data_IF_969591490907
#
_entry.id   IF_969591490907
#
_cell.length_a   1.000
_cell.length_b   1.000
_cell.length_c   1.000
_cell.angle_alpha   90.00
_cell.angle_beta   90.00
_cell.angle_gamma   90.00
#
_symmetry.space_group_name_H-M   'P 1'
#
loop_
_entity.id
_entity.type
_entity.pdbx_description
1 polymer ?
#
# COMPACT_ATOMS: atom_id res chain seq x y z
N UNK A 1 -12.50 -14.00 15.66
CA UNK A 1 -11.36 -13.40 16.93
C UNK A 1 -10.94 -12.33 16.87
N UNK A 2 -10.48 -11.38 17.58
CA UNK A 2 -9.61 -10.50 17.59
C UNK A 2 -8.12 -10.49 17.87
N UNK A 3 -7.17 -10.13 17.25
CA UNK A 3 -5.49 -10.64 16.96
C UNK A 3 -5.20 -9.55 16.85
N UNK A 4 -4.14 -8.98 18.09
CA UNK A 4 -3.02 -7.55 17.85
C UNK A 4 -2.05 -7.88 16.83
N UNK A 5 -1.56 -7.25 16.27
CA UNK A 5 -0.58 -7.29 15.03
C UNK A 5 0.20 -6.05 14.62
N UNK A 6 1.29 -6.15 14.44
CA UNK A 6 2.52 -5.00 14.46
C UNK A 6 1.91 -4.33 12.77
N UNK A 7 1.86 -3.13 12.90
CA UNK A 7 1.45 -1.92 11.63
C UNK A 7 2.80 -0.66 11.80
N UNK A 8 3.16 -1.05 10.77
CA UNK A 8 4.24 -0.60 10.04
C UNK A 8 3.69 0.94 9.44
N UNK A 9 3.73 1.94 9.72
CA UNK A 9 3.70 3.02 8.38
C UNK A 9 4.64 3.50 7.88
N UNK A 10 4.34 3.50 6.68
CA UNK A 10 5.51 3.78 5.62
C UNK A 10 6.57 4.80 5.72
N UNK A 11 5.54 5.86 5.49
CA UNK A 11 6.00 7.71 6.13
C UNK A 11 6.82 7.64 7.36
N UNK A 12 6.25 7.58 8.36
CA UNK A 12 6.90 7.55 9.34
C UNK A 12 8.08 6.83 9.19
N UNK A 13 7.89 5.16 9.15
CA UNK A 13 9.15 4.71 8.92
C UNK A 13 10.33 5.59 8.19
N UNK A 14 10.19 5.37 7.39
CA UNK A 14 11.02 5.55 5.98
C UNK A 14 11.37 7.02 6.80
N UNK A 15 11.25 8.11 6.75
CA UNK A 15 11.57 9.29 7.76
C UNK A 15 12.43 9.17 8.73
N UNK A 16 11.83 8.55 9.62
CA UNK A 16 13.03 7.62 10.85
C UNK A 16 14.29 7.05 10.20
N UNK A 17 13.93 6.36 9.20
CA UNK A 17 15.33 5.61 8.52
C UNK A 17 16.24 6.62 7.96
N UNK A 18 16.08 7.47 7.29
CA UNK A 18 16.49 8.46 6.66
C UNK A 18 17.03 9.71 7.60
N UNK A 19 16.52 10.03 8.59
CA UNK A 19 17.02 10.75 10.23
C UNK A 19 18.33 9.70 10.45
N UNK A 20 18.36 8.43 10.39
CA UNK A 20 19.24 7.50 11.23
C UNK A 20 19.89 7.98 10.52
N UNK A 21 20.02 7.67 9.01
CA UNK A 21 21.36 7.73 8.55
C UNK A 21 21.61 8.89 8.27
N UNK A 22 21.51 10.20 8.42
CA UNK A 22 22.14 11.01 8.67
C UNK A 22 22.62 11.18 9.54
N UNK A 23 22.55 11.23 10.77
CA UNK A 23 22.83 10.99 12.60
C UNK A 23 23.72 9.70 11.75
N UNK A 24 24.34 9.03 11.53
CA UNK A 24 25.56 8.25 11.07
C UNK A 24 26.60 8.59 10.27
N UNK A 25 26.26 9.72 9.80
CA UNK A 25 27.10 10.63 8.80
C UNK A 25 27.05 10.29 7.42
N UNK A 26 25.46 9.49 6.94
CA UNK A 26 25.43 9.30 5.63
C UNK A 26 25.05 10.47 5.03
N UNK A 27 25.23 10.58 3.88
CA UNK A 27 24.63 12.07 2.74
C UNK A 27 23.50 11.66 1.91
N UNK A 28 22.56 12.39 1.74
CA UNK A 28 21.40 12.29 0.64
C UNK A 28 22.10 13.46 -0.55
N UNK A 29 22.16 12.84 -1.65
CA UNK A 29 22.12 13.09 -2.90
C UNK A 29 20.77 12.24 -3.80
N UNK A 30 20.41 14.17 -4.56
CA UNK A 30 19.39 13.84 -5.57
C UNK A 30 20.27 13.51 -6.79
N UNK A 31 20.36 12.29 -7.33
CA UNK A 31 20.91 12.18 -8.58
C UNK A 31 20.11 11.65 -9.50
N UNK A 32 19.90 11.64 -11.04
CA UNK A 32 19.82 10.61 -12.32
C UNK A 32 20.57 10.08 -13.07
N UNK A 33 20.08 9.03 -12.62
CA UNK A 33 21.25 8.09 -13.71
C UNK A 33 20.58 7.35 -14.98
N UNK A 34 21.04 7.62 -15.98
CA UNK A 34 20.17 7.54 -17.54
C UNK A 34 21.20 6.14 -17.99
N UNK A 35 22.34 5.55 -17.53
CA UNK A 35 23.07 4.72 -18.19
C UNK A 35 23.98 4.21 -17.31
N UNK A 36 24.54 2.77 -17.05
CA UNK A 36 25.31 2.11 -16.52
C UNK A 36 26.72 3.02 -16.18
N UNK A 37 26.68 3.72 -17.48
CA UNK A 37 28.23 4.58 -17.27
C UNK A 37 28.06 5.57 -16.20
N UNK A 38 26.79 6.19 -16.23
CA UNK A 38 26.77 7.34 -15.25
C UNK A 38 27.15 6.84 -13.41
N UNK A 39 26.90 5.44 -13.26
CA UNK A 39 27.58 5.12 -12.18
C UNK A 39 28.81 5.21 -12.10
N UNK A 40 29.89 5.31 -13.01
CA UNK A 40 31.15 5.44 -12.65
C UNK A 40 31.85 6.90 -12.05
N UNK A 41 30.60 7.81 -12.30
CA UNK A 41 31.06 8.78 -12.03
C UNK A 41 30.69 9.09 -10.23
N UNK A 42 30.38 7.65 -9.43
CA UNK A 42 30.19 8.27 -8.33
C UNK A 42 31.65 7.79 -7.58
N UNK A 43 32.06 8.30 -6.58
CA UNK A 43 33.33 8.43 -6.20
C UNK A 43 33.67 6.99 -5.07
N UNK A 44 32.06 6.36 -4.59
CA UNK A 44 32.03 5.27 -3.43
C UNK A 44 32.28 4.23 -4.82
N UNK A 45 33.52 3.42 -4.09
CA UNK A 45 34.05 2.01 -4.10
C UNK A 45 32.70 0.99 -4.28
N UNK A 46 32.03 1.46 -3.34
CA UNK A 46 30.85 -0.01 -3.34
C UNK A 46 29.41 0.69 -3.73
N UNK A 47 28.73 0.66 -4.83
CA UNK A 47 27.21 0.74 -4.99
C UNK A 47 26.34 -0.66 -5.02
N UNK A 48 25.31 -0.17 -4.49
CA UNK A 48 24.49 -1.17 -3.79
C UNK A 48 23.22 -0.65 -4.89
N UNK A 49 22.67 -1.53 -5.82
CA UNK A 49 21.59 -0.84 -6.36
C UNK A 49 19.89 -1.04 -5.81
N UNK A 50 19.62 -0.30 -5.28
CA UNK A 50 17.95 -0.49 -4.92
C UNK A 50 16.89 0.46 -5.77
N UNK A 51 17.45 0.54 -6.75
CA UNK A 51 16.53 1.67 -7.56
C UNK A 51 15.45 0.98 -8.46
N UNK A 52 14.45 0.03 -8.21
CA UNK A 52 13.79 -0.78 -8.14
C UNK A 52 13.46 -0.98 -9.05
N UNK A 53 12.27 -0.73 -10.20
CA UNK A 53 11.47 -0.55 -11.20
C UNK A 53 12.64 0.33 -12.49
N UNK A 54 13.39 1.23 -11.82
CA UNK A 54 14.32 2.23 -12.39
C UNK A 54 15.23 1.32 -12.73
N UNK A 55 15.70 0.29 -12.78
CA UNK A 55 16.85 -1.26 -13.13
C UNK A 55 16.29 -1.62 -14.62
N UNK A 56 14.84 -1.42 -14.69
CA UNK A 56 14.73 -1.71 -16.25
C UNK A 56 15.12 -1.11 -17.21
N UNK A 57 15.02 0.51 -17.05
CA UNK A 57 15.71 1.07 -18.14
C UNK A 57 17.45 1.45 -17.91
N UNK A 58 17.67 1.85 -16.64
CA UNK A 58 18.68 2.04 -16.63
C UNK A 58 20.22 0.91 -17.34
N UNK A 59 19.42 -0.17 -16.38
CA UNK A 59 20.64 -1.96 -17.40
C UNK A 59 19.29 -2.67 -18.63
N UNK A 60 18.82 -2.34 -18.56
CA UNK A 60 17.74 -2.94 -19.68
C UNK A 60 17.54 -4.53 -19.57
N UNK A 61 17.07 -4.03 -18.40
CA UNK A 61 16.12 -4.93 -17.37
C UNK A 61 15.28 -5.68 -17.63
N UNK A 62 14.86 -6.42 -19.22
CA UNK A 62 13.30 -6.72 -19.29
C UNK A 62 12.56 -7.60 -18.66
N UNK A 63 13.43 -8.65 -17.82
CA UNK A 63 12.42 -9.34 -16.87
C UNK A 63 11.62 -8.73 -16.26
N UNK A 64 12.29 -7.55 -15.62
CA UNK A 64 11.51 -6.48 -14.34
C UNK A 64 10.46 -6.46 -15.05
N UNK A 65 8.87 -6.38 -14.58
CA UNK A 65 7.54 -6.25 -14.94
C UNK A 65 7.17 -5.59 -13.75
N UNK A 66 6.34 -4.67 -13.93
CA UNK A 66 5.73 -3.87 -12.79
C UNK A 66 4.72 -4.08 -12.20
N UNK A 67 4.05 -4.45 -11.11
CA UNK A 67 2.87 -4.67 -10.53
C UNK A 67 1.65 -3.44 -10.13
N UNK A 68 1.09 -3.18 -10.78
CA UNK A 68 0.63 -2.00 -10.73
C UNK A 68 -0.11 -2.27 -9.24
N UNK A 69 -0.53 -1.22 -7.93
CA UNK A 69 -1.01 -1.23 -7.13
C UNK A 69 -1.92 -0.14 -6.52
N UNK A 70 -3.33 0.45 -6.67
CA UNK A 70 -3.91 1.23 -6.09
C UNK A 70 -4.61 0.99 -5.00
N UNK A 71 -4.58 2.19 -4.30
CA UNK A 71 -4.98 2.07 -3.14
C UNK A 71 -5.90 3.49 -3.05
N UNK A 72 -7.37 3.13 -1.97
CA UNK A 72 -8.36 4.46 -1.83
C UNK A 72 -7.73 4.98 -0.38
N UNK A 73 -7.79 6.37 -0.49
CA UNK A 73 -7.55 7.07 0.78
C UNK A 73 -8.84 7.75 1.61
N UNK A 74 -9.46 7.33 2.43
CA UNK A 74 -10.50 7.97 3.19
C UNK A 74 -9.60 8.92 4.43
N UNK A 75 -10.59 9.93 4.39
CA UNK A 75 -9.98 11.09 5.77
C UNK A 75 -10.04 10.29 6.66
N UNK A 76 -8.53 10.43 7.81
CA UNK A 76 -8.72 10.20 9.32
C UNK A 76 -9.51 10.09 10.01
N UNK A 77 -9.64 8.78 10.67
CA UNK A 77 -10.84 8.52 11.37
C UNK A 77 -10.49 7.88 12.71
N UNK A 78 -10.11 8.49 13.75
CA UNK A 78 -9.25 8.08 14.86
C UNK A 78 -9.72 6.88 15.46
N UNK A 79 -11.31 7.23 15.67
CA UNK A 79 -12.12 5.74 16.34
C UNK A 79 -12.10 4.64 15.55
N UNK A 80 -11.27 4.30 14.20
CA UNK A 80 -11.21 3.24 13.90
C UNK A 80 -9.55 2.92 14.16
N UNK A 81 -9.78 1.98 15.17
CA UNK A 81 -8.63 1.74 15.47
C UNK A 81 -8.27 -0.38 15.47
N UNK A 82 -9.41 -0.65 14.09
CA UNK A 82 -9.08 -2.10 13.99
C UNK A 82 -8.52 -2.30 12.38
N UNK A 83 -8.18 -3.52 11.86
CA UNK A 83 -7.89 -3.63 10.43
C UNK A 83 -9.06 -4.99 10.29
N UNK A 84 -9.86 -4.65 9.28
CA UNK A 84 -10.88 -5.81 8.81
C UNK A 84 -11.20 -5.24 7.43
N UNK A 85 -10.42 -5.42 6.13
CA UNK A 85 -10.36 -4.78 4.87
C UNK A 85 -10.27 -3.16 5.02
N UNK A 86 -9.55 -2.84 5.90
CA UNK A 86 -8.59 -1.40 5.63
C UNK A 86 -7.89 -1.80 6.26
N UNK A 87 -7.01 -0.30 6.30
CA UNK A 87 -6.17 -0.64 6.68
C UNK A 87 -5.68 1.19 7.65
N UNK A 88 -6.69 1.06 8.53
CA UNK A 88 -6.31 2.75 9.22
C UNK A 88 -4.66 3.08 9.27
N UNK A 89 -4.36 4.17 9.24
CA UNK A 89 -3.36 5.25 9.75
C UNK A 89 -3.24 6.13 9.92
N UNK A 90 -2.32 6.78 10.76
CA UNK A 90 -2.36 8.28 11.10
C UNK A 90 -2.84 9.26 10.15
N UNK A 91 -2.28 9.06 8.84
CA UNK A 91 -2.64 9.85 7.89
C UNK A 91 -4.24 10.00 6.91
N UNK A 92 -4.47 8.38 7.14
CA UNK A 92 -5.67 8.30 7.11
C UNK A 92 -6.77 6.68 6.83
N UNK A 93 -7.47 6.52 5.97
CA UNK A 93 -7.81 4.74 5.88
C UNK A 93 -7.56 4.12 4.58
N UNK A 94 -6.73 3.60 4.32
CA UNK A 94 -6.59 3.14 3.42
C UNK A 94 -6.99 1.54 2.83
N UNK A 95 -7.91 1.83 1.91
CA UNK A 95 -9.14 0.35 1.19
C UNK A 95 -8.04 0.02 0.33
N UNK A 96 -8.49 -1.15 0.36
CA UNK A 96 -8.04 -2.29 -0.71
C UNK A 96 -6.68 -1.78 -1.25
N UNK A 97 -6.48 -2.91 -2.56
CA UNK A 97 -5.67 -2.58 -3.53
C UNK A 97 -5.68 -3.46 -4.86
N UNK A 98 -5.60 -2.62 -5.82
CA UNK A 98 -6.00 -3.34 -6.85
C UNK A 98 -4.49 -4.12 -7.30
N UNK A 99 -4.12 -4.91 -8.31
CA UNK A 99 -2.85 -6.03 -8.52
C UNK A 99 -3.19 -5.53 -9.74
N UNK A 100 -2.28 -5.24 -10.55
CA UNK A 100 -2.14 -5.09 -12.49
C UNK A 100 -1.02 -5.17 -12.68
N UNK A 101 -0.32 -6.65 -13.45
CA UNK A 101 1.30 -6.94 -13.93
C UNK A 101 0.70 -6.25 -15.26
N UNK A 102 2.41 -5.84 -15.64
CA UNK A 102 2.54 -5.22 -16.55
C UNK A 102 2.25 -3.90 -17.44
N UNK A 103 1.67 -2.87 -15.91
CA UNK A 103 1.20 -1.76 -16.26
C UNK A 103 2.33 -0.55 -15.47
N UNK A 104 2.44 0.16 -16.62
CA UNK A 104 3.41 1.45 -15.88
C UNK A 104 2.92 2.38 -15.70
N UNK A 105 1.87 2.65 -16.27
CA UNK A 105 1.42 4.11 -15.51
C UNK A 105 0.86 4.46 -14.53
N UNK A 106 1.31 5.14 -13.74
CA UNK A 106 0.72 5.56 -12.28
C UNK A 106 -0.57 6.94 -12.49
N UNK A 107 -0.77 6.78 -13.91
CA UNK A 107 -2.44 7.27 -14.26
C UNK A 107 -3.63 6.92 -13.10
N UNK A 108 -4.43 7.57 -11.93
CA UNK A 108 -5.33 6.41 -11.24
C UNK A 108 -6.52 6.37 -12.15
N UNK A 109 -7.12 4.90 -11.89
CA UNK A 109 -8.03 4.44 -12.40
C UNK A 109 -8.82 4.87 -11.63
N UNK A 110 -9.91 5.35 -12.22
CA UNK A 110 -11.27 5.93 -11.75
C UNK A 110 -12.45 4.83 -11.21
N UNK A 111 -12.28 3.95 -12.36
CA UNK A 111 -13.23 2.62 -12.10
C UNK A 111 -12.61 1.83 -10.95
N UNK A 112 -11.48 1.58 -10.75
CA UNK A 112 -11.13 1.06 -10.28
C UNK A 112 -11.15 1.34 -8.82
N UNK A 113 -11.09 2.48 -8.27
CA UNK A 113 -11.59 3.66 -7.68
C UNK A 113 -12.67 3.41 -6.93
N UNK A 114 -13.87 3.21 -7.60
CA UNK A 114 -15.16 3.19 -7.46
C UNK A 114 -15.31 1.62 -7.12
N UNK A 115 -15.00 0.98 -7.50
CA UNK A 115 -15.12 -0.43 -7.14
C UNK A 115 -14.62 -0.57 -6.11
N UNK A 116 -13.53 -0.45 -5.44
CA UNK A 116 -12.92 -0.45 -3.98
C UNK A 116 -14.33 0.45 -2.96
N UNK A 117 -14.00 1.37 -3.38
CA UNK A 117 -15.62 1.99 -2.52
C UNK A 117 -16.62 1.08 -2.18
N UNK A 118 -16.92 0.70 -3.62
CA UNK A 118 -18.32 -0.09 -3.31
C UNK A 118 -18.03 -1.21 -2.60
N UNK A 119 -17.09 -1.95 -2.53
CA UNK A 119 -16.74 -2.95 -1.91
C UNK A 119 -16.86 -2.82 -0.29
N UNK A 120 -16.15 -1.48 0.05
CA UNK A 120 -16.05 -1.42 1.21
C UNK A 120 -17.16 -0.88 1.71
N UNK A 121 -18.11 -0.46 1.38
CA UNK A 121 -19.30 -0.06 1.72
C UNK A 121 -20.43 -1.36 1.66
N UNK A 122 -20.65 -2.09 0.75
CA UNK A 122 -20.89 -3.02 1.30
C UNK A 122 -20.73 -4.14 2.43
N UNK A 123 -18.97 -4.01 2.30
CA UNK A 123 -18.46 -4.62 3.49
C UNK A 123 -18.67 -4.04 5.09
N UNK A 124 -18.99 -3.17 5.27
CA UNK A 124 -19.28 -2.41 6.46
C UNK A 124 -20.83 -2.15 6.78
N UNK A 125 -21.90 -2.21 5.46
CA UNK A 125 -23.11 -2.44 5.45
C UNK A 125 -23.24 -2.86 6.94
N UNK A 126 -22.92 -4.05 7.40
CA UNK A 126 -23.61 -4.91 8.57
C UNK A 126 -23.16 -3.90 9.56
N UNK A 127 -22.18 -3.56 10.28
CA UNK A 127 -21.54 -3.01 10.81
C UNK A 127 -22.19 -1.65 11.40
N UNK A 128 -23.09 -1.15 10.81
CA UNK A 128 -24.11 0.07 11.00
C UNK A 128 -25.25 -0.88 12.43
N UNK A 129 -24.72 0.23 13.28
CA UNK A 129 -25.56 0.11 14.50
C UNK A 129 -26.98 0.02 14.41
N UNK A 130 -27.59 -0.72 15.39
CA UNK A 130 -28.86 -1.24 14.99
C UNK A 130 -29.57 0.29 15.89
N UNK A 131 -31.07 0.53 14.92
CA UNK A 131 -31.47 1.93 15.62
C UNK A 131 -31.62 1.53 17.19
N UNK A 132 -31.82 2.75 17.98
CA UNK A 132 -31.72 2.97 18.70
C UNK A 132 -33.12 1.93 19.43
N UNK A 133 -33.20 0.54 20.11
CA UNK A 133 -34.32 -0.06 20.95
C UNK A 133 -34.17 -1.27 20.13
N UNK A 134 -32.89 -1.98 19.22
CA UNK A 134 -32.86 -2.95 18.46
C UNK A 134 -31.53 -4.19 19.36
N UNK A 135 -31.97 -4.74 20.16
CA UNK A 135 -30.77 -5.71 20.93
C UNK A 135 -30.08 -6.58 19.79
N UNK A 136 -28.26 -6.25 19.55
CA UNK A 136 -27.66 -6.58 19.55
C UNK A 136 -27.78 -8.32 19.66
N UNK A 137 -28.41 -8.85 18.68
CA UNK A 137 -28.24 -10.42 18.32
C UNK A 137 -27.07 -10.20 17.42
N UNK A 138 -25.87 -11.30 18.15
CA UNK A 138 -24.53 -11.26 18.10
C UNK A 138 -24.53 -12.36 16.68
N UNK A 139 -25.00 -11.72 15.55
CA UNK A 139 -24.86 -12.67 14.25
C UNK A 139 -23.51 -12.76 14.27
N UNK A 140 -22.96 -14.19 14.31
CA UNK A 140 -22.02 -14.68 13.73
C UNK A 140 -21.63 -13.58 12.10
N UNK A 141 -20.26 -13.37 11.64
CA UNK A 141 -20.30 -13.23 10.45
C UNK A 141 -20.83 -14.06 9.51
N UNK A 142 -21.43 -14.03 8.47
CA UNK A 142 -21.94 -14.54 7.09
C UNK A 142 -20.87 -15.57 6.89
N UNK A 143 -20.71 -16.88 6.87
CA UNK A 143 -20.38 -18.14 6.87
C UNK A 143 -19.33 -17.72 5.09
N UNK A 144 -20.34 -16.87 4.17
CA UNK A 144 -19.84 -16.76 3.11
C UNK A 144 -18.56 -14.96 2.98
N UNK A 145 -18.37 -14.49 4.30
CA UNK A 145 -17.58 -13.11 3.68
C UNK A 145 -16.33 -13.39 3.46
N UNK A 146 -16.23 -12.87 2.39
CA UNK A 146 -15.12 -12.85 1.11
C UNK A 146 -13.96 -13.23 2.00
N UNK A 147 -12.78 -13.91 1.52
CA UNK A 147 -11.81 -13.86 2.76
C UNK A 147 -10.42 -12.74 1.99
N UNK A 148 -9.15 -12.30 2.74
CA UNK A 148 -8.81 -11.35 1.71
C UNK A 148 -7.92 -11.80 1.10
N UNK A 149 -7.64 -12.77 0.94
CA UNK A 149 -7.23 -13.63 -0.28
C UNK A 149 -7.65 -13.35 -1.63
N UNK A 150 -9.50 -13.09 -1.29
CA UNK A 150 -10.43 -13.23 -2.41
C UNK A 150 -10.16 -11.82 -3.19
N UNK A 151 -9.37 -10.68 -2.35
CA UNK A 151 -9.50 -9.14 -2.84
C UNK A 151 -8.23 -9.54 -4.15
N UNK A 152 -7.02 -10.46 -4.00
CA UNK A 152 -6.51 -10.40 -5.14
C UNK A 152 -6.44 -11.12 -6.11
N UNK A 153 -7.08 -12.40 -6.47
CA UNK A 153 -7.80 -13.01 -7.30
C UNK A 153 -8.38 -12.84 -8.12
N UNK A 154 -8.96 -11.85 -8.64
CA UNK A 154 -10.43 -11.37 -9.38
C UNK A 154 -9.53 -10.63 -10.67
N UNK A 155 -8.31 -10.17 -11.09
CA UNK A 155 -7.55 -9.50 -11.66
C UNK A 155 -6.91 -10.74 -13.11
N UNK A 156 -7.49 -11.82 -13.13
CA UNK A 156 -7.17 -12.85 -14.10
C UNK A 156 -7.64 -12.83 -15.38
#
# INVERSE_FOLDING_TARGET
SRRSSLRIEPSLYLEAMLREVRLFGGHIVIREFKTPRDLMTVSESVIVNCTGLGSHDLFRDEELIPVKGQLTFLVPQPEVDYQYGCMPRSDGIALGSTRQQGVWTLTPDEVARQRIVDRAIERYAWMRSPEPGQQLMRSAAPADAPSVESFFDDDS
#
